data_IF_858477859102
#
_entry.id   IF_858477859102
#
_cell.length_a   1.000
_cell.length_b   1.000
_cell.length_c   1.000
_cell.angle_alpha   90.00
_cell.angle_beta   90.00
_cell.angle_gamma   90.00
#
_symmetry.space_group_name_H-M   'P 1'
#
loop_
_entity.id
_entity.type
_entity.pdbx_description
1 polymer ?
#
# COMPACT_ATOMS: atom_id res chain seq x y z
N UNK A 1 35.58 18.69 74.20
CA UNK A 1 33.71 19.13 74.43
C UNK A 1 33.99 20.06 73.24
N UNK A 2 32.89 19.95 72.13
CA UNK A 2 32.38 20.90 71.50
C UNK A 2 30.84 20.36 71.06
N UNK A 3 29.96 20.93 71.54
CA UNK A 3 28.46 20.93 70.88
C UNK A 3 28.07 21.74 69.86
N UNK A 4 27.37 21.27 68.61
CA UNK A 4 26.32 22.12 68.44
C UNK A 4 25.63 21.50 67.03
N UNK A 5 24.40 21.25 67.05
CA UNK A 5 23.22 20.71 65.88
C UNK A 5 22.59 21.64 65.40
N UNK A 6 22.23 22.05 64.18
CA UNK A 6 21.50 22.70 63.44
C UNK A 6 21.30 22.01 62.12
N UNK A 7 19.55 21.63 62.19
CA UNK A 7 19.31 21.06 60.71
C UNK A 7 18.93 21.92 59.84
N UNK A 8 18.86 22.05 58.46
CA UNK A 8 18.67 22.63 57.49
C UNK A 8 17.51 21.59 56.62
N UNK A 9 16.49 21.71 56.46
CA UNK A 9 15.64 21.27 55.56
C UNK A 9 15.50 21.87 53.91
N UNK A 10 15.80 21.29 53.62
CA UNK A 10 15.58 21.32 51.58
C UNK A 10 15.05 21.35 51.24
N UNK A 11 13.67 21.74 50.64
CA UNK A 11 12.65 21.79 50.16
C UNK A 11 12.96 21.47 48.50
N UNK A 12 12.88 20.46 47.88
CA UNK A 12 12.92 19.88 46.86
C UNK A 12 11.86 20.23 46.03
N UNK A 13 11.82 21.45 45.63
CA UNK A 13 10.99 22.00 44.54
C UNK A 13 10.99 21.04 42.92
N UNK A 14 10.33 20.28 42.97
CA UNK A 14 10.06 19.45 41.31
C UNK A 14 10.10 20.18 40.35
N UNK A 15 11.21 20.77 39.62
CA UNK A 15 11.05 21.40 38.31
C UNK A 15 9.97 20.16 37.50
N UNK A 16 8.82 21.27 36.96
CA UNK A 16 7.86 20.49 35.82
C UNK A 16 9.11 20.45 34.70
N UNK A 17 9.44 19.58 34.43
CA UNK A 17 9.95 19.54 32.79
C UNK A 17 8.99 19.25 32.44
N UNK A 18 8.82 20.58 31.22
CA UNK A 18 7.61 21.01 29.72
C UNK A 18 8.28 20.17 28.75
N UNK A 19 7.83 18.76 28.26
CA UNK A 19 8.42 18.01 27.78
C UNK A 19 7.85 19.21 26.45
N UNK A 20 9.02 19.36 25.45
CA UNK A 20 8.87 20.22 24.37
C UNK A 20 8.57 18.94 23.27
N UNK A 21 7.81 18.75 22.61
CA UNK A 21 7.40 17.70 21.52
C UNK A 21 8.72 17.87 20.63
N UNK A 22 9.32 16.73 19.95
CA UNK A 22 10.71 16.37 19.51
C UNK A 22 10.03 17.01 18.05
N UNK A 23 10.43 17.70 17.58
CA UNK A 23 10.45 17.69 16.03
C UNK A 23 10.38 16.64 14.96
N UNK A 24 8.93 16.51 14.80
CA UNK A 24 8.35 15.48 13.83
C UNK A 24 9.52 15.48 12.74
N UNK A 25 10.24 14.32 13.16
CA UNK A 25 11.29 14.32 11.87
C UNK A 25 10.29 14.03 10.42
N UNK A 26 10.90 15.09 9.43
CA UNK A 26 10.23 15.86 8.12
C UNK A 26 11.16 14.35 7.65
N UNK A 27 12.27 13.76 7.91
CA UNK A 27 12.63 12.33 7.20
C UNK A 27 11.51 10.72 7.15
N UNK A 28 10.39 11.06 7.57
CA UNK A 28 9.65 10.01 6.95
C UNK A 28 8.86 10.55 5.86
N UNK A 29 8.35 11.39 5.72
CA UNK A 29 7.80 11.75 4.39
C UNK A 29 8.46 11.75 3.12
N UNK A 30 9.83 12.11 3.12
CA UNK A 30 10.30 12.05 1.84
C UNK A 30 10.81 10.67 1.65
N UNK A 31 10.64 9.75 2.26
CA UNK A 31 10.46 8.19 1.85
C UNK A 31 9.46 7.65 1.29
N UNK A 32 8.32 8.07 1.55
CA UNK A 32 6.72 7.85 0.40
C UNK A 32 6.89 7.57 -0.89
N UNK A 33 8.10 9.10 -1.17
CA UNK A 33 7.94 9.22 -3.36
C UNK A 33 8.92 8.28 -3.42
N UNK A 34 9.62 7.03 -3.24
CA UNK A 34 10.89 6.50 -3.72
C UNK A 34 10.44 4.79 -4.36
N UNK A 35 9.11 4.51 -4.72
CA UNK A 35 8.84 3.70 -5.34
C UNK A 35 7.41 3.88 -6.32
N UNK A 36 7.69 3.24 -7.38
CA UNK A 36 6.30 3.23 -8.13
C UNK A 36 6.04 1.89 -8.48
N UNK A 37 4.61 1.63 -8.67
CA UNK A 37 3.65 0.66 -8.73
C UNK A 37 3.00 0.78 -10.17
N UNK A 38 3.84 0.45 -11.23
CA UNK A 38 2.54 0.15 -12.39
C UNK A 38 1.28 -0.70 -13.06
N UNK A 39 0.65 -0.51 -13.43
CA UNK A 39 -0.32 -1.34 -13.65
C UNK A 39 -0.44 -1.05 -15.19
N UNK A 40 0.22 -2.11 -16.21
CA UNK A 40 0.11 -1.91 -17.42
C UNK A 40 -0.68 -2.85 -18.32
N UNK A 41 -1.73 -2.40 -18.63
CA UNK A 41 -2.62 -3.43 -19.86
C UNK A 41 -1.75 -4.43 -20.60
N UNK A 42 -2.33 -5.86 -20.71
CA UNK A 42 -1.39 -6.38 -21.66
C UNK A 42 -2.28 -6.92 -22.64
N UNK A 43 -3.45 -7.76 -22.54
CA UNK A 43 -4.38 -8.34 -23.77
C UNK A 43 -5.45 -8.76 -22.48
N UNK A 44 -6.84 -9.17 -23.61
CA UNK A 44 -8.01 -9.61 -22.98
C UNK A 44 -8.13 -10.77 -24.21
N UNK A 45 -9.11 -11.60 -23.22
CA UNK A 45 -9.72 -12.72 -24.24
C UNK A 45 -11.18 -13.03 -23.39
N UNK A 46 -11.39 -14.06 -24.58
CA UNK A 46 -12.81 -14.82 -24.45
C UNK A 46 -12.87 -15.68 -23.72
N UNK A 47 -13.22 -16.15 -22.39
CA UNK A 47 -13.39 -17.76 -21.21
C UNK A 47 -14.82 -17.36 -20.36
N UNK A 48 -15.29 -18.99 -21.20
CA UNK A 48 -15.96 -19.38 -20.17
C UNK A 48 -17.33 -18.36 -20.28
N UNK A 49 -17.49 -18.13 -21.67
CA UNK A 49 -18.65 -16.89 -21.19
C UNK A 49 -18.33 -15.31 -20.94
N UNK A 50 -17.13 -15.28 -19.98
CA UNK A 50 -16.66 -13.40 -20.00
C UNK A 50 -15.76 -13.36 -20.13
N UNK A 51 -15.12 -12.24 -20.14
CA UNK A 51 -13.57 -11.30 -20.82
C UNK A 51 -12.66 -11.66 -19.75
N UNK A 52 -12.09 -12.08 -19.97
CA UNK A 52 -10.40 -12.15 -19.36
C UNK A 52 -9.61 -10.87 -19.64
N UNK A 53 -9.34 -10.07 -18.36
CA UNK A 53 -8.80 -9.10 -18.44
C UNK A 53 -7.09 -9.64 -18.07
N UNK A 54 -5.98 -8.96 -18.95
CA UNK A 54 -4.72 -9.19 -18.23
C UNK A 54 -3.48 -7.96 -17.67
N UNK A 55 -3.43 -7.87 -16.63
CA UNK A 55 -2.45 -6.33 -16.28
C UNK A 55 -1.63 -7.07 -16.06
N UNK A 56 0.08 -6.37 -16.67
CA UNK A 56 1.13 -6.75 -15.96
C UNK A 56 1.50 -5.78 -14.39
N UNK A 57 2.01 -6.48 -13.45
CA UNK A 57 2.57 -5.21 -12.22
C UNK A 57 3.77 -5.44 -12.38
N UNK A 58 4.38 -4.12 -11.99
CA UNK A 58 5.31 -3.61 -12.42
C UNK A 58 6.03 -2.80 -11.22
N UNK A 59 7.06 -2.93 -10.26
CA UNK A 59 7.53 -2.16 -9.08
C UNK A 59 8.83 -1.51 -9.57
N UNK A 60 9.48 -0.41 -8.90
CA UNK A 60 10.12 0.49 -9.51
C UNK A 60 10.29 0.62 -7.88
N UNK A 61 11.68 0.80 -7.20
CA UNK A 61 12.65 -0.41 -7.28
C UNK A 61 11.17 -2.12 -7.84
N UNK A 62 12.18 -2.86 -7.96
CA UNK A 62 11.81 -4.44 -8.17
C UNK A 62 11.62 -4.62 -6.65
N UNK A 63 10.70 -5.05 -6.31
CA UNK A 63 9.90 -5.60 -5.10
C UNK A 63 8.81 -6.65 -4.87
N UNK A 64 8.81 -7.98 -4.93
CA UNK A 64 8.42 -8.75 -5.01
C UNK A 64 7.13 -8.71 -3.84
N UNK A 65 7.32 -8.23 -2.71
CA UNK A 65 5.70 -8.06 -1.61
C UNK A 65 4.78 -7.34 -1.58
N UNK A 66 5.60 -6.25 -2.54
CA UNK A 66 3.94 -5.40 -3.63
C UNK A 66 3.51 -5.98 -4.48
N UNK A 67 3.76 -6.61 -5.26
CA UNK A 67 3.06 -7.47 -5.82
C UNK A 67 2.09 -8.50 -5.45
N UNK A 68 2.75 -9.41 -4.38
CA UNK A 68 1.80 -10.45 -3.33
C UNK A 68 0.34 -9.28 -2.41
N UNK A 69 1.13 -8.18 -2.10
CA UNK A 69 0.59 -7.30 -1.44
C UNK A 69 -0.50 -6.58 -2.17
N UNK A 70 -0.32 -5.81 -3.26
CA UNK A 70 -1.38 -5.55 -4.41
C UNK A 70 -2.68 -6.81 -4.88
N UNK A 71 -2.22 -8.14 -5.32
CA UNK A 71 -2.72 -9.16 -5.26
C UNK A 71 -3.87 -9.28 -4.58
N UNK A 72 -3.35 -9.33 -2.83
CA UNK A 72 -3.90 -9.30 -1.74
C UNK A 72 -5.23 -8.37 -1.68
N UNK A 73 -4.97 -7.23 -2.25
CA UNK A 73 -5.66 -5.94 -2.17
C UNK A 73 -6.92 -6.29 -2.46
N UNK A 74 -6.56 -6.63 -4.34
CA UNK A 74 -7.64 -6.58 -5.51
C UNK A 74 -8.58 -7.73 -4.90
N UNK A 75 -8.09 -8.86 -4.52
CA UNK A 75 -9.24 -10.34 -4.43
C UNK A 75 -10.33 -9.45 -3.23
N UNK A 76 -9.83 -8.67 -2.24
CA UNK A 76 -11.08 -7.96 -1.40
C UNK A 76 -12.24 -7.24 -2.60
N UNK A 77 -11.64 -7.01 -3.54
CA UNK A 77 -12.67 -6.07 -4.58
C UNK A 77 -13.12 -7.02 -5.39
N UNK A 78 -12.65 -7.97 -5.62
CA UNK A 78 -13.50 -9.61 -7.00
C UNK A 78 -14.63 -9.69 -6.33
N UNK A 79 -15.46 -10.12 -6.57
CA UNK A 79 -16.93 -10.69 -6.61
C UNK A 79 -16.97 -12.10 -6.78
N UNK A 80 -17.16 -13.23 -6.06
CA UNK A 80 -17.32 -14.21 -5.98
C UNK A 80 -17.04 -15.30 -7.24
N UNK A 81 -17.87 -14.84 -8.32
CA UNK A 81 -17.68 -15.40 -9.87
C UNK A 81 -16.05 -14.86 -10.33
N UNK A 82 -15.87 -13.78 -10.08
CA UNK A 82 -14.46 -13.38 -11.03
C UNK A 82 -13.35 -14.50 -10.74
N UNK A 83 -12.82 -14.99 -11.28
CA UNK A 83 -11.41 -15.59 -11.44
C UNK A 83 -10.29 -14.57 -11.35
N UNK A 84 -9.77 -14.26 -9.95
CA UNK A 84 -8.56 -13.48 -10.15
C UNK A 84 -7.41 -14.13 -9.96
N UNK A 85 -6.21 -14.37 -10.67
CA UNK A 85 -4.77 -14.80 -10.67
C UNK A 85 -4.02 -13.95 -10.76
N UNK A 86 -2.70 -13.90 -10.07
CA UNK A 86 -1.80 -13.63 -9.73
C UNK A 86 -0.90 -14.41 -10.27
N UNK A 87 0.23 -13.93 -10.88
CA UNK A 87 1.78 -15.28 -11.16
C UNK A 87 2.06 -14.80 -11.98
N UNK A 88 3.68 -15.04 -12.09
CA UNK A 88 4.87 -14.91 -13.11
C UNK A 88 4.29 -15.81 -13.96
N UNK A 89 4.70 -15.34 -15.71
CA UNK A 89 4.56 -16.29 -16.87
C UNK A 89 6.05 -14.89 -17.53
N UNK A 90 6.45 -15.82 -18.15
CA UNK A 90 7.22 -15.15 -19.47
C UNK A 90 8.37 -13.66 -18.83
N UNK A 91 8.56 -13.59 -17.51
CA UNK A 91 8.89 -12.20 -17.26
C UNK A 91 8.27 -11.91 -16.76
N UNK A 92 7.26 -11.50 -16.74
CA UNK A 92 6.73 -10.72 -16.24
C UNK A 92 5.51 -11.40 -15.27
N UNK A 93 5.25 -10.38 -14.30
CA UNK A 93 4.63 -10.81 -12.91
C UNK A 93 2.94 -9.70 -13.55
N UNK A 94 2.12 -11.36 -13.60
CA UNK A 94 0.78 -10.81 -14.08
C UNK A 94 -0.75 -10.89 -13.15
N UNK A 95 -1.22 -10.08 -13.32
CA UNK A 95 -2.98 -10.40 -12.62
C UNK A 95 -3.83 -11.03 -13.89
N UNK A 96 -4.77 -11.86 -13.97
CA UNK A 96 -5.76 -12.02 -14.60
C UNK A 96 -6.94 -12.15 -13.68
N UNK A 97 -7.93 -11.22 -14.17
CA UNK A 97 -9.22 -11.36 -13.98
C UNK A 97 -10.33 -11.19 -15.39
N UNK A 98 -11.51 -11.78 -14.54
CA UNK A 98 -12.88 -12.51 -15.31
C UNK A 98 -13.62 -11.27 -14.89
N UNK A 99 -14.61 -10.94 -16.04
CA UNK A 99 -15.46 -9.63 -15.86
C UNK A 99 -16.65 -10.43 -16.92
N UNK A 100 -17.70 -9.72 -16.47
CA UNK A 100 -18.92 -9.85 -17.69
C UNK A 100 -18.24 -9.60 -18.92
N UNK A 101 -18.61 -10.17 -20.20
CA UNK A 101 -18.53 -9.65 -21.93
C UNK A 101 -19.43 -7.91 -21.84
N UNK A 102 -18.83 -7.15 -22.27
CA UNK A 102 -19.12 -6.09 -22.42
C UNK A 102 -18.91 -4.65 -21.95
N UNK A 103 -19.81 -3.60 -21.56
CA UNK A 103 -19.12 -2.17 -21.27
C UNK A 103 -18.96 -2.69 -19.69
N UNK A 104 -20.36 -3.08 -18.97
CA UNK A 104 -20.38 -2.86 -18.18
C UNK A 104 -19.24 -3.96 -17.30
N UNK A 105 -18.85 -5.02 -17.61
CA UNK A 105 -17.61 -5.45 -17.07
C UNK A 105 -16.25 -5.00 -16.80
N UNK A 106 -16.21 -4.24 -18.40
CA UNK A 106 -15.27 -3.77 -18.68
C UNK A 106 -15.36 -2.32 -17.43
N UNK A 107 -16.13 -1.57 -16.97
CA UNK A 107 -16.17 -0.73 -16.45
C UNK A 107 -16.15 -1.19 -14.90
N UNK A 108 -16.27 -2.07 -13.99
CA UNK A 108 -16.23 -3.05 -13.03
C UNK A 108 -14.78 -3.65 -13.31
N UNK A 109 -14.23 -3.93 -14.16
CA UNK A 109 -12.81 -4.18 -14.27
C UNK A 109 -11.65 -2.79 -13.83
N UNK A 110 -11.99 -1.76 -14.38
CA UNK A 110 -11.12 -0.41 -14.20
C UNK A 110 -11.21 -0.14 -12.83
N UNK A 111 -12.85 0.19 -12.41
CA UNK A 111 -13.18 0.23 -11.02
C UNK A 111 -12.40 -0.70 -9.91
N UNK A 112 -12.61 -1.73 -9.96
CA UNK A 112 -11.97 -2.52 -9.19
C UNK A 112 -10.27 -2.25 -8.81
N UNK A 113 -9.68 -2.18 -9.97
CA UNK A 113 -7.94 -1.98 -10.38
C UNK A 113 -8.16 -0.43 -10.00
N UNK A 114 -8.64 0.46 -9.75
CA UNK A 114 -8.77 2.10 -9.58
C UNK A 114 -8.91 1.68 -7.79
N UNK A 115 -9.98 1.27 -7.30
CA UNK A 115 -10.12 1.18 -5.65
C UNK A 115 -8.89 0.52 -5.07
N UNK A 116 -8.34 -0.79 -5.79
CA UNK A 116 -7.16 -1.66 -4.96
C UNK A 116 -5.68 -0.90 -5.31
N UNK A 117 -5.43 0.09 -6.19
CA UNK A 117 -4.21 1.03 -6.11
C UNK A 117 -5.02 2.38 -5.49
N UNK A 118 -5.57 2.54 -5.01
CA UNK A 118 -5.96 3.91 -3.90
C UNK A 118 -5.77 3.00 -2.78
N UNK A 119 -5.94 1.81 -2.20
CA UNK A 119 -5.73 1.32 -1.29
C UNK A 119 -4.05 1.18 -0.85
N UNK A 120 -3.64 0.26 -2.42
CA UNK A 120 -2.42 0.07 -1.98
C UNK A 120 -1.46 1.19 -2.05
N UNK A 121 -1.81 2.76 -2.84
CA UNK A 121 -1.20 3.85 -2.48
C UNK A 121 -1.26 4.67 -0.78
N UNK A 122 -2.91 4.35 -0.46
CA UNK A 122 -2.37 4.41 1.13
C UNK A 122 -1.68 3.53 2.05
N UNK A 123 -1.54 2.01 1.79
CA UNK A 123 -1.09 1.36 2.75
C UNK A 123 0.76 2.23 2.42
N UNK A 124 1.31 1.85 1.11
CA UNK A 124 2.25 1.75 0.67
C UNK A 124 3.11 3.39 0.58
N UNK A 125 2.39 4.17 0.22
CA UNK A 125 3.12 5.56 -0.44
C UNK A 125 3.35 5.91 -1.51
N UNK A 126 3.65 4.23 -2.20
CA UNK A 126 4.41 4.16 -3.47
C UNK A 126 3.23 5.09 -4.61
N UNK A 127 4.01 5.65 -5.17
CA UNK A 127 3.40 6.39 -6.44
C UNK A 127 2.43 5.38 -7.57
N UNK A 128 1.40 5.66 -7.94
CA UNK A 128 0.50 4.71 -8.55
C UNK A 128 0.51 4.94 -10.60
N UNK A 129 0.92 3.93 -11.32
CA UNK A 129 0.56 4.73 -12.57
C UNK A 129 -0.36 3.55 -13.37
N UNK A 130 -1.54 3.95 -13.70
CA UNK A 130 -2.57 3.04 -14.11
C UNK A 130 -2.98 2.93 -15.96
N UNK A 131 -2.48 1.56 -16.13
CA UNK A 131 -2.84 2.45 -17.99
C UNK A 131 -3.17 0.77 -18.22
N UNK A 132 -4.42 0.75 -17.60
CA UNK A 132 -5.24 -0.33 -17.41
C UNK A 132 -6.83 0.22 -18.38
#
# INVERSE_FOLDING_TARGET
MKFSVVAQALFAIPGLATAIPAPVEAVEVDKRANCKFILQWTDNWYENALRRYRVQLITEPRNDDHLGLYCGILAKYTVELENQQCYWRDGMYVVDISEVQGPAGHDQYKRQHKLASDRFYSGTGCDIVLNT
#
